data_IF_331764601171
#
_entry.id   IF_331764601171
#
_cell.length_a   1.000
_cell.length_b   1.000
_cell.length_c   1.000
_cell.angle_alpha   90.00
_cell.angle_beta   90.00
_cell.angle_gamma   90.00
#
_symmetry.space_group_name_H-M   'P 1'
#
loop_
_entity.id
_entity.type
_entity.pdbx_description
1 polymer ?
#
# COMPACT_ATOMS: atom_id res chain seq x y z
N UNK A 1 6.64 60.58 42.48
CA UNK A 1 6.43 59.87 41.82
C UNK A 1 5.86 59.19 40.76
N UNK A 2 6.55 60.09 39.55
CA UNK A 2 6.48 59.65 38.61
C UNK A 2 7.63 58.79 38.62
N UNK A 3 9.15 58.69 39.10
CA UNK A 3 9.82 57.33 38.61
C UNK A 3 9.58 56.26 39.14
N UNK A 4 9.03 56.46 40.68
CA UNK A 4 8.24 55.01 40.79
C UNK A 4 7.48 54.19 40.15
N UNK A 5 6.55 54.97 39.27
CA UNK A 5 5.93 54.51 38.39
C UNK A 5 6.00 54.01 37.35
N UNK A 6 7.32 54.32 36.60
CA UNK A 6 8.20 54.11 35.43
C UNK A 6 9.00 53.04 36.15
N UNK A 7 9.44 52.72 37.12
CA UNK A 7 10.25 51.69 37.59
C UNK A 7 9.23 50.23 37.30
N UNK A 8 8.26 50.93 38.43
CA UNK A 8 7.24 49.77 38.62
C UNK A 8 5.89 48.96 36.82
N UNK A 9 6.03 50.27 36.08
CA UNK A 9 5.75 49.83 34.52
C UNK A 9 7.16 48.93 34.17
N UNK A 10 8.87 49.01 34.20
CA UNK A 10 9.59 48.43 33.59
C UNK A 10 9.55 47.14 33.75
N UNK A 11 9.66 46.76 35.73
CA UNK A 11 9.15 45.98 36.10
C UNK A 11 8.14 44.77 35.36
N UNK A 12 6.70 45.50 35.70
CA UNK A 12 5.97 44.50 34.77
C UNK A 12 6.15 44.22 33.03
N UNK A 13 6.62 44.82 32.44
CA UNK A 13 6.95 44.32 31.10
C UNK A 13 7.90 42.95 31.41
N UNK A 14 9.28 43.44 32.04
CA UNK A 14 10.22 42.57 32.15
C UNK A 14 9.69 41.26 32.88
N UNK A 15 8.73 41.01 33.77
CA UNK A 15 8.14 39.49 34.34
C UNK A 15 7.58 38.78 33.38
N UNK A 16 7.29 39.19 32.29
CA UNK A 16 6.16 38.10 31.31
C UNK A 16 7.55 37.41 30.97
N UNK A 17 9.06 38.08 29.79
CA UNK A 17 10.07 37.35 29.58
C UNK A 17 10.43 36.42 29.90
N UNK A 18 10.53 36.80 31.29
CA UNK A 18 11.40 36.12 31.90
C UNK A 18 10.49 34.81 32.74
N UNK A 19 9.15 34.70 32.78
CA UNK A 19 8.30 33.68 33.28
C UNK A 19 8.46 33.51 31.38
N UNK A 20 8.44 33.53 30.71
CA UNK A 20 8.12 32.44 29.43
C UNK A 20 9.55 31.80 29.24
N UNK A 21 10.76 32.71 29.86
CA UNK A 21 12.39 31.87 29.91
C UNK A 21 12.57 30.83 30.90
N UNK A 22 11.73 31.35 31.99
CA UNK A 22 11.59 29.51 32.76
C UNK A 22 10.81 28.77 32.84
N UNK A 23 9.57 28.95 32.63
CA UNK A 23 8.50 27.53 31.62
C UNK A 23 9.54 27.17 30.72
N UNK A 24 9.69 27.54 29.34
CA UNK A 24 10.63 27.26 28.62
C UNK A 24 11.86 26.31 28.98
N UNK A 25 12.43 26.78 30.22
CA UNK A 25 13.75 25.51 31.00
C UNK A 25 12.95 24.81 31.53
N UNK A 26 12.48 25.08 32.00
CA UNK A 26 11.58 23.92 33.70
C UNK A 26 10.93 22.64 32.34
N UNK A 27 10.04 22.89 30.81
CA UNK A 27 8.94 22.16 30.03
C UNK A 27 10.10 21.77 29.16
N UNK A 28 11.41 21.88 28.79
CA UNK A 28 12.43 21.79 27.64
C UNK A 28 12.56 20.43 27.74
N UNK A 29 12.22 19.25 28.62
CA UNK A 29 12.43 17.75 28.28
C UNK A 29 11.04 17.54 27.81
N UNK A 30 9.70 17.93 28.75
CA UNK A 30 8.43 17.79 28.11
C UNK A 30 8.51 18.28 26.67
N UNK A 31 8.59 19.83 26.45
CA UNK A 31 8.61 19.75 24.85
C UNK A 31 9.70 18.72 24.04
N UNK A 32 10.75 18.36 24.33
CA UNK A 32 11.45 17.33 24.07
C UNK A 32 10.71 16.00 23.51
N UNK A 33 10.23 15.52 24.70
CA UNK A 33 8.85 14.41 24.98
C UNK A 33 7.65 14.56 24.03
N UNK A 34 7.20 15.84 23.44
CA UNK A 34 5.96 16.59 22.65
C UNK A 34 6.37 16.07 21.29
N UNK A 35 7.54 17.10 21.16
CA UNK A 35 8.31 16.72 19.99
C UNK A 35 8.97 15.83 19.50
N UNK A 36 9.43 14.50 20.58
CA UNK A 36 9.85 13.19 20.39
C UNK A 36 8.30 12.28 20.03
N UNK A 37 7.25 12.49 20.42
CA UNK A 37 5.90 12.77 20.25
C UNK A 37 5.16 12.52 18.93
N UNK A 38 5.27 13.66 18.31
CA UNK A 38 4.81 14.08 17.26
C UNK A 38 5.63 13.77 16.13
N UNK A 39 7.05 13.59 16.48
CA UNK A 39 7.88 12.77 15.26
C UNK A 39 7.64 11.55 15.26
N UNK A 40 7.00 10.68 16.48
CA UNK A 40 6.61 9.25 16.30
C UNK A 40 5.41 9.13 15.97
N UNK A 41 4.65 10.54 16.04
CA UNK A 41 2.98 9.86 15.45
C UNK A 41 2.90 9.42 14.03
N UNK A 42 4.29 8.29 13.82
CA UNK A 42 3.85 7.73 12.86
C UNK A 42 3.67 6.63 12.82
N UNK A 43 2.23 6.14 12.80
CA UNK A 43 1.30 5.34 12.53
C UNK A 43 0.44 4.83 13.92
N UNK A 44 -0.45 4.27 14.11
CA UNK A 44 -1.02 3.79 15.28
C UNK A 44 -0.07 2.07 15.51
N UNK A 45 0.99 2.26 16.14
CA UNK A 45 1.55 0.75 16.17
C UNK A 45 3.56 1.33 16.54
N UNK A 46 3.64 1.91 16.63
CA UNK A 46 5.61 2.64 16.28
C UNK A 46 6.52 1.50 16.10
N UNK A 47 5.88 0.91 14.55
CA UNK A 47 6.81 0.09 13.85
C UNK A 47 7.06 1.24 12.60
N UNK A 48 8.25 1.94 12.31
CA UNK A 48 8.65 2.69 11.55
C UNK A 48 8.88 1.90 10.32
N UNK A 49 7.97 2.11 9.43
CA UNK A 49 8.22 1.41 8.41
C UNK A 49 9.12 1.75 7.38
N UNK A 50 10.28 1.30 7.00
CA UNK A 50 11.17 1.28 5.89
C UNK A 50 10.43 0.81 4.49
N UNK A 51 10.70 1.87 3.49
CA UNK A 51 10.08 1.34 2.21
C UNK A 51 10.86 0.60 1.39
N UNK A 52 12.42 0.96 1.34
CA UNK A 52 13.62 0.21 0.56
C UNK A 52 13.50 -1.35 1.22
N UNK A 53 13.67 -1.69 2.64
CA UNK A 53 13.45 -2.68 3.30
C UNK A 53 12.04 -3.61 2.64
N UNK A 54 11.07 -2.91 1.94
CA UNK A 54 9.91 -3.63 1.57
C UNK A 54 9.83 -4.03 -0.02
N UNK A 55 10.48 -3.51 -0.07
CA UNK A 55 10.51 -2.71 -1.67
C UNK A 55 11.49 -4.35 -1.78
N UNK A 56 12.80 -4.51 -1.13
CA UNK A 56 13.83 -5.38 -0.92
C UNK A 56 13.01 -6.85 -0.99
N UNK A 57 12.33 -6.96 0.20
CA UNK A 57 11.63 -8.22 0.86
C UNK A 57 10.70 -8.61 -0.23
N UNK A 58 10.02 -7.36 -0.85
CA UNK A 58 9.44 -8.05 -2.11
C UNK A 58 10.03 -8.74 -3.42
N UNK A 59 11.04 -7.90 -3.67
CA UNK A 59 12.20 -8.29 -4.94
C UNK A 59 12.51 -9.81 -4.93
N UNK A 60 12.87 -9.64 -3.48
CA UNK A 60 13.37 -11.26 -2.98
C UNK A 60 12.10 -12.62 -3.36
N UNK A 61 10.85 -12.30 -3.39
CA UNK A 61 9.62 -12.77 -3.51
C UNK A 61 9.08 -13.32 -4.55
N UNK A 62 9.86 -12.11 -5.92
CA UNK A 62 9.50 -12.24 -7.10
C UNK A 62 10.11 -13.67 -8.25
N UNK A 63 11.29 -14.38 -7.78
CA UNK A 63 11.62 -15.39 -8.52
C UNK A 63 10.88 -16.67 -7.73
N UNK A 64 10.28 -16.66 -6.71
CA UNK A 64 9.67 -17.90 -6.09
C UNK A 64 8.34 -17.77 -6.78
N UNK A 65 7.79 -16.35 -6.58
CA UNK A 65 6.18 -15.81 -6.84
C UNK A 65 6.07 -16.58 -8.84
N UNK A 66 6.97 -16.38 -9.27
CA UNK A 66 7.72 -16.59 -10.74
C UNK A 66 7.11 -17.97 -10.91
N UNK A 67 8.02 -19.09 -10.37
CA UNK A 67 8.24 -20.54 -10.35
C UNK A 67 6.86 -21.34 -9.62
N UNK A 68 6.15 -20.44 -8.75
CA UNK A 68 4.66 -21.40 -8.51
C UNK A 68 3.74 -21.27 -9.60
N UNK A 69 3.67 -20.12 -9.70
CA UNK A 69 2.86 -19.64 -11.31
C UNK A 69 2.73 -20.55 -12.40
N UNK A 70 4.53 -20.65 -12.79
CA UNK A 70 4.87 -22.05 -13.96
C UNK A 70 4.57 -23.05 -13.42
N UNK A 71 4.99 -23.63 -12.38
CA UNK A 71 3.86 -24.96 -11.80
C UNK A 71 2.76 -25.29 -11.91
N UNK A 72 1.85 -24.14 -11.53
CA UNK A 72 0.52 -24.40 -11.34
C UNK A 72 0.07 -24.57 -12.80
N UNK A 73 0.85 -23.53 -14.15
CA UNK A 73 0.20 -23.22 -15.14
C UNK A 73 0.21 -24.65 -16.01
N UNK A 74 1.75 -26.09 -15.63
CA UNK A 74 1.90 -26.52 -15.94
C UNK A 74 1.62 -27.65 -15.53
N UNK A 75 0.47 -27.78 -14.67
CA UNK A 75 -0.24 -29.45 -14.04
C UNK A 75 -1.75 -28.54 -14.48
N UNK A 76 -2.39 -27.84 -14.39
CA UNK A 76 -3.79 -27.69 -14.37
C UNK A 76 -4.52 -27.57 -16.03
N UNK A 77 -3.58 -26.92 -17.17
CA UNK A 77 -3.86 -26.51 -18.91
C UNK A 77 -3.59 -27.30 -19.43
N UNK A 78 -4.47 -27.73 -20.18
CA UNK A 78 -4.13 -28.72 -21.42
C UNK A 78 -2.99 -27.86 -22.30
N UNK A 79 -2.03 -27.83 -22.94
CA UNK A 79 -1.48 -27.05 -23.81
C UNK A 79 -1.74 -26.65 -25.33
N UNK A 80 -3.11 -26.83 -25.61
CA UNK A 80 -4.11 -26.87 -26.41
C UNK A 80 -4.83 -25.44 -26.00
N UNK A 81 -4.80 -25.22 -25.07
CA UNK A 81 -5.67 -23.81 -24.97
C UNK A 81 -4.60 -22.31 -24.59
N UNK A 82 -3.46 -22.54 -25.04
CA UNK A 82 -2.56 -21.72 -24.20
C UNK A 82 -2.42 -20.68 -25.27
N UNK A 83 -2.27 -21.32 -26.51
CA UNK A 83 -2.32 -19.74 -27.38
C UNK A 83 -3.70 -19.25 -27.41
N UNK A 84 -3.69 -17.55 -27.46
CA UNK A 84 -4.42 -17.04 -28.37
C UNK A 84 -5.77 -16.86 -27.00
N UNK A 85 -5.51 -16.17 -26.07
CA UNK A 85 -6.48 -15.46 -25.39
C UNK A 85 -5.88 -13.57 -25.78
N UNK A 86 -6.79 -13.07 -27.02
CA UNK A 86 -6.41 -11.58 -27.74
C UNK A 86 -6.94 -10.79 -25.86
N UNK A 87 -6.33 -9.80 -26.15
CA UNK A 87 -6.45 -8.78 -25.60
C UNK A 87 -7.75 -7.44 -25.17
N UNK A 88 -8.94 -8.45 -26.07
CA UNK A 88 -10.19 -8.17 -26.54
C UNK A 88 -11.11 -8.70 -24.99
N UNK A 89 -10.94 -10.05 -24.50
CA UNK A 89 -11.87 -10.62 -24.08
C UNK A 89 -11.50 -10.90 -22.73
N UNK A 90 -10.87 -10.34 -22.35
CA UNK A 90 -10.56 -9.84 -20.46
C UNK A 90 -11.42 -8.97 -19.61
N UNK A 91 -11.72 -7.77 -20.39
CA UNK A 91 -13.13 -6.92 -20.14
C UNK A 91 -14.12 -7.79 -20.85
N UNK A 92 -14.45 -8.48 -21.37
CA UNK A 92 -16.20 -8.96 -21.59
C UNK A 92 -16.19 -9.91 -20.29
N UNK A 93 -14.96 -10.52 -20.22
CA UNK A 93 -14.76 -11.53 -18.96
C UNK A 93 -15.47 -11.40 -17.38
N UNK A 94 -14.87 -9.92 -17.16
CA UNK A 94 -14.75 -8.93 -16.06
C UNK A 94 -16.39 -8.59 -15.73
N UNK A 95 -17.15 -8.20 -17.10
CA UNK A 95 -18.23 -8.15 -16.74
C UNK A 95 -19.03 -8.51 -17.29
N UNK A 96 -19.00 -9.87 -17.75
CA UNK A 96 -20.01 -10.62 -18.75
C UNK A 96 -20.99 -11.91 -16.98
N UNK A 97 -19.93 -12.15 -16.47
CA UNK A 97 -19.94 -13.30 -15.76
C UNK A 97 -20.20 -13.20 -14.07
N UNK A 98 -19.20 -11.93 -13.44
CA UNK A 98 -19.64 -11.80 -12.11
C UNK A 98 -19.67 -10.66 -11.59
N UNK A 99 -20.40 -9.63 -12.52
CA UNK A 99 -20.34 -8.48 -11.93
C UNK A 99 -19.30 -7.83 -11.13
N UNK A 100 -18.14 -7.78 -11.49
CA UNK A 100 -16.93 -7.53 -11.14
C UNK A 100 -16.22 -5.72 -11.24
N UNK A 101 -15.57 -5.56 -10.36
CA UNK A 101 -15.27 -4.09 -10.76
C UNK A 101 -14.29 -3.72 -11.74
N UNK A 102 -14.16 -2.94 -12.58
CA UNK A 102 -12.78 -2.51 -13.13
C UNK A 102 -11.76 -1.67 -12.68
N UNK A 103 -10.56 -2.48 -12.80
CA UNK A 103 -9.42 -1.70 -11.90
C UNK A 103 -9.07 -0.58 -12.90
N UNK A 104 -8.71 0.75 -12.20
CA UNK A 104 -8.54 2.18 -12.93
C UNK A 104 -7.57 2.38 -14.09
N UNK A 105 -6.80 1.61 -14.33
CA UNK A 105 -5.42 1.48 -15.05
C UNK A 105 -6.50 0.38 -15.98
N UNK A 106 -7.02 -0.12 -16.07
CA UNK A 106 -7.60 -1.14 -16.86
C UNK A 106 -6.43 -2.60 -16.90
N UNK A 107 -5.46 -2.48 -15.94
CA UNK A 107 -4.26 -3.59 -16.11
C UNK A 107 -3.23 -2.98 -16.72
N UNK A 108 -2.86 -1.34 -17.18
CA UNK A 108 -1.62 -0.88 -18.20
C UNK A 108 -0.76 -0.63 -16.84
N UNK A 109 0.36 -1.29 -17.38
CA UNK A 109 1.46 -0.76 -16.46
C UNK A 109 1.72 1.30 -16.99
N UNK A 110 1.76 0.94 -18.02
CA UNK A 110 2.09 2.36 -18.79
C UNK A 110 1.02 3.45 -17.99
N UNK A 111 0.17 3.19 -16.92
CA UNK A 111 -0.85 4.09 -16.40
C UNK A 111 -0.49 4.91 -15.47
N UNK A 112 0.62 4.12 -14.83
CA UNK A 112 0.97 3.81 -13.12
C UNK A 112 2.40 4.79 -13.60
N UNK A 113 3.07 4.33 -15.08
CA UNK A 113 4.21 4.82 -14.99
C UNK A 113 3.91 6.36 -15.53
N UNK A 114 2.54 6.54 -16.23
CA UNK A 114 2.71 8.20 -16.55
C UNK A 114 2.13 9.15 -15.00
N UNK A 115 1.57 8.62 -14.33
CA UNK A 115 1.04 9.53 -12.84
C UNK A 115 2.22 9.65 -12.13
N UNK A 116 3.34 8.59 -12.14
CA UNK A 116 4.56 8.37 -11.61
C UNK A 116 5.46 9.54 -11.66
N UNK A 117 5.70 9.63 -13.31
CA UNK A 117 6.21 11.06 -13.84
C UNK A 117 5.99 12.14 -13.44
N UNK A 118 4.78 12.73 -13.16
CA UNK A 118 4.16 13.91 -12.46
C UNK A 118 4.11 13.43 -10.65
N UNK A 119 3.78 12.53 -10.15
CA UNK A 119 3.31 12.72 -8.68
C UNK A 119 3.57 10.85 -8.01
N UNK A 120 4.70 10.52 -7.61
CA UNK A 120 5.17 9.24 -7.23
C UNK A 120 3.75 8.72 -6.27
N UNK A 121 2.91 9.52 -5.26
CA UNK A 121 2.25 9.32 -4.51
C UNK A 121 0.95 8.95 -4.67
N UNK A 122 0.94 9.85 -5.95
CA UNK A 122 -0.82 10.12 -6.40
C UNK A 122 -0.78 8.38 -7.55
N UNK A 123 0.76 7.99 -7.72
CA UNK A 123 0.62 6.67 -8.71
C UNK A 123 0.65 5.52 -7.74
N UNK A 124 1.51 5.61 -6.06
CA UNK A 124 1.18 4.75 -5.22
C UNK A 124 -0.70 4.37 -4.31
N UNK A 125 -1.04 5.88 -5.00
CA UNK A 125 -2.39 5.47 -4.67
C UNK A 125 -3.53 4.88 -5.48
N UNK A 126 -3.01 5.15 -6.64
CA UNK A 126 -3.60 4.37 -7.78
C UNK A 126 -3.19 2.86 -7.84
N UNK A 127 -1.90 2.47 -7.63
CA UNK A 127 -1.95 0.98 -7.45
C UNK A 127 -2.56 0.34 -6.62
N UNK A 128 -2.48 1.15 -5.22
CA UNK A 128 -3.22 0.42 -3.88
C UNK A 128 -4.88 0.33 -4.31
N UNK A 129 -5.52 1.52 -5.11
CA UNK A 129 -6.72 1.06 -5.13
C UNK A 129 -7.44 0.11 -6.21
N UNK A 130 -6.46 -0.23 -7.41
CA UNK A 130 -6.24 -1.23 -8.23
C UNK A 130 -6.29 -2.46 -7.35
N UNK A 131 -4.95 -3.30 -6.78
CA UNK A 131 -4.74 -3.70 -5.56
C UNK A 131 -5.84 -4.02 -4.72
N UNK A 132 -6.80 -3.34 -4.36
CA UNK A 132 -7.73 -3.84 -3.57
C UNK A 132 -9.06 -4.34 -4.43
N UNK A 133 -9.15 -3.57 -5.35
CA UNK A 133 -10.43 -3.80 -6.55
C UNK A 133 -9.83 -5.09 -7.09
N UNK A 134 -8.33 -5.58 -7.07
CA UNK A 134 -8.36 -7.05 -7.70
C UNK A 134 -8.20 -8.00 -6.48
N UNK A 135 -7.84 -7.88 -5.65
CA UNK A 135 -8.22 -8.71 -4.04
C UNK A 135 -9.71 -9.07 -3.80
N UNK A 136 -10.26 -8.22 -3.92
CA UNK A 136 -12.11 -7.97 -3.55
C UNK A 136 -12.98 -9.05 -5.17
N UNK A 137 -12.26 -8.60 -6.33
CA UNK A 137 -12.75 -9.72 -7.51
C UNK A 137 -12.52 -10.98 -7.51
N UNK A 138 -11.46 -11.04 -6.89
CA UNK A 138 -10.90 -12.89 -6.83
C UNK A 138 -11.73 -12.92 -5.75
N UNK A 139 -11.41 -12.91 -4.66
CA UNK A 139 -12.19 -13.41 -3.65
C UNK A 139 -14.06 -13.56 -3.97
N UNK A 140 -14.65 -12.44 -4.18
CA UNK A 140 -16.30 -12.67 -4.87
C UNK A 140 -16.11 -13.56 -6.25
N UNK A 141 -15.25 -13.73 -6.93
CA UNK A 141 -15.39 -15.52 -7.99
C UNK A 141 -15.15 -16.10 -7.44
N UNK A 142 -14.74 -17.02 -6.19
CA UNK A 142 -14.74 -17.91 -5.62
C UNK A 142 -15.50 -17.76 -4.85
N UNK A 143 -16.58 -17.17 -4.72
CA UNK A 143 -17.50 -17.27 -3.79
C UNK A 143 -16.89 -16.92 -1.90
N UNK A 144 -15.87 -16.21 -1.69
CA UNK A 144 -15.75 -16.03 -0.56
C UNK A 144 -16.74 -15.16 0.08
N UNK A 145 -16.83 -15.14 1.13
CA UNK A 145 -17.18 -14.53 2.38
C UNK A 145 -17.08 -12.96 2.30
N UNK A 146 -17.07 -11.92 2.05
CA UNK A 146 -16.04 -10.62 2.14
C UNK A 146 -17.38 -9.51 2.65
N UNK A 147 -16.55 -9.28 3.95
CA UNK A 147 -17.37 -8.01 5.14
C UNK A 147 -17.21 -6.47 4.61
N UNK A 148 -18.56 -5.74 4.29
CA UNK A 148 -17.77 -4.57 3.88
C UNK A 148 -16.72 -3.83 4.37
N UNK A 149 -16.47 -4.12 5.82
CA UNK A 149 -15.36 -3.24 6.57
C UNK A 149 -14.09 -4.13 6.25
N UNK A 150 -14.00 -5.51 5.85
CA UNK A 150 -12.28 -6.48 6.05
C UNK A 150 -11.48 -5.33 4.74
N UNK A 151 -10.42 -5.43 5.95
CA UNK A 151 -9.26 -4.69 5.25
C UNK A 151 -9.24 -5.53 3.96
N UNK A 152 -7.96 -4.79 2.91
CA UNK A 152 -7.57 -5.75 1.75
C UNK A 152 -6.86 -6.87 2.17
N UNK A 153 -5.95 -6.72 3.67
CA UNK A 153 -4.99 -8.22 3.79
C UNK A 153 -5.77 -9.44 4.39
N UNK A 154 -6.80 -8.75 4.97
CA UNK A 154 -7.69 -9.87 5.64
C UNK A 154 -8.26 -10.65 4.28
N UNK A 155 -9.06 -9.85 3.54
CA UNK A 155 -9.22 -10.82 2.41
C UNK A 155 -8.33 -11.32 1.67
N UNK A 156 -7.19 -10.96 0.94
CA UNK A 156 -5.97 -11.57 0.91
C UNK A 156 -5.40 -12.65 1.59
N UNK A 157 -5.51 -12.56 3.04
CA UNK A 157 -5.75 -13.86 4.06
C UNK A 157 -6.16 -15.02 3.47
N UNK A 158 -7.86 -14.35 3.47
CA UNK A 158 -8.84 -15.60 3.48
C UNK A 158 -8.50 -15.96 1.71
N UNK A 159 -8.00 -15.83 0.73
CA UNK A 159 -7.72 -16.54 -0.07
C UNK A 159 -6.48 -17.04 -0.30
N UNK A 160 -5.72 -16.83 0.98
CA UNK A 160 -4.53 -17.64 1.11
C UNK A 160 -4.88 -19.11 1.72
N UNK A 161 -5.87 -18.87 3.15
CA UNK A 161 -6.49 -20.16 3.60
C UNK A 161 -7.77 -20.80 2.95
N UNK A 162 -8.02 -19.99 1.68
CA UNK A 162 -9.19 -21.52 0.74
C UNK A 162 -8.12 -21.37 -0.61
N UNK A 163 -6.59 -21.46 -0.15
CA UNK A 163 -5.92 -22.03 -1.48
C UNK A 163 -6.19 -21.47 -2.94
N UNK A 164 -6.75 -20.19 -3.16
CA UNK A 164 -6.82 -19.71 -4.03
C UNK A 164 -5.68 -18.67 -4.44
N UNK A 165 -4.96 -18.52 -3.85
CA UNK A 165 -3.25 -17.43 -3.60
C UNK A 165 -2.29 -18.54 -3.08
N UNK A 166 -1.26 -18.56 -3.40
CA UNK A 166 -0.17 -19.31 -2.84
C UNK A 166 0.38 -18.36 -1.76
N UNK A 167 1.45 -18.73 -1.19
CA UNK A 167 1.83 -17.90 0.15
C UNK A 167 2.85 -16.69 -0.20
N UNK A 168 3.43 -17.27 -1.14
CA UNK A 168 4.48 -16.07 -2.10
C UNK A 168 3.61 -14.78 -2.61
N UNK A 169 2.50 -15.38 -2.50
CA UNK A 169 1.84 -14.46 -3.68
C UNK A 169 1.11 -13.36 -2.95
N UNK A 170 0.11 -14.38 -1.90
CA UNK A 170 -0.28 -13.49 -0.48
C UNK A 170 0.93 -12.39 0.36
N UNK A 171 2.20 -12.87 0.64
CA UNK A 171 3.16 -12.02 1.00
C UNK A 171 3.51 -11.04 0.19
N UNK A 172 3.58 -10.55 -1.15
CA UNK A 172 3.66 -9.39 -2.35
C UNK A 172 2.95 -8.84 -2.20
N UNK A 173 1.21 -9.23 -2.06
CA UNK A 173 -0.10 -8.64 -1.51
C UNK A 173 0.40 -7.99 -0.54
N UNK A 174 0.71 -8.92 0.71
CA UNK A 174 1.06 -7.61 2.05
C UNK A 174 1.65 -6.53 1.90
N UNK A 175 3.18 -6.74 1.40
CA UNK A 175 4.14 -5.85 1.47
C UNK A 175 3.96 -4.79 1.02
N UNK A 176 3.21 -5.23 -1.21
CA UNK A 176 2.68 -3.92 -1.72
C UNK A 176 1.78 -2.98 -1.07
N UNK A 177 0.63 -3.78 -0.12
CA UNK A 177 -0.36 -2.99 1.03
C UNK A 177 0.35 -2.07 1.83
N UNK A 178 1.50 -2.34 2.73
CA UNK A 178 2.60 -1.71 3.45
C UNK A 178 3.33 -0.55 2.64
N UNK A 179 4.07 -0.85 1.25
CA UNK A 179 4.44 0.10 0.73
C UNK A 179 3.54 1.32 0.77
N UNK A 180 2.58 1.08 0.49
CA UNK A 180 1.02 2.00 -0.30
C UNK A 180 0.68 2.80 0.99
N UNK A 181 0.15 1.89 2.09
CA UNK A 181 -0.06 2.52 3.23
C UNK A 181 1.18 3.44 3.84
N UNK A 182 2.29 3.45 3.61
CA UNK A 182 3.67 3.97 4.04
C UNK A 182 3.58 5.44 3.25
N UNK A 183 3.37 5.15 1.93
CA UNK A 183 3.49 6.46 1.16
C UNK A 183 2.39 7.32 1.25
N UNK A 184 1.41 6.74 1.72
CA UNK A 184 -0.24 7.60 1.64
C UNK A 184 -0.16 8.10 2.77
N UNK A 185 0.63 8.05 3.87
CA UNK A 185 0.55 7.93 5.25
C UNK A 185 1.65 9.04 5.36
N UNK A 186 2.50 9.35 4.20
CA UNK A 186 3.54 10.69 4.46
C UNK A 186 5.14 10.68 4.33
N UNK A 187 5.05 9.01 4.05
CA UNK A 187 6.45 8.50 3.75
C UNK A 187 7.32 9.27 2.57
N UNK A 188 8.27 9.43 2.35
CA UNK A 188 8.71 10.46 0.86
C UNK A 188 8.81 8.74 0.38
N UNK A 189 8.38 9.01 -1.56
CA UNK A 189 9.35 8.01 -2.27
C UNK A 189 9.85 8.56 -3.27
N UNK A 190 10.72 8.03 -3.66
CA UNK A 190 11.55 8.49 -4.55
C UNK A 190 11.05 8.21 -5.94
N UNK A 191 11.57 8.64 -7.07
CA UNK A 191 11.15 8.24 -8.28
C UNK A 191 12.09 6.87 -8.58
N UNK A 192 13.24 6.58 -8.10
CA UNK A 192 13.54 4.89 -8.23
C UNK A 192 12.53 3.75 -7.50
N UNK A 193 12.43 4.24 -6.70
CA UNK A 193 11.66 3.61 -5.53
C UNK A 193 9.85 3.45 -6.44
N UNK A 194 9.53 4.10 -6.82
CA UNK A 194 8.19 3.97 -7.19
C UNK A 194 8.44 3.31 -8.47
N UNK A 195 9.39 3.19 -8.98
CA UNK A 195 9.80 2.64 -10.40
C UNK A 195 10.00 1.13 -10.22
N UNK A 196 10.47 0.85 -9.39
CA UNK A 196 10.91 -1.10 -8.89
C UNK A 196 9.28 -1.00 -7.82
N UNK A 197 8.40 -0.40 -7.48
CA UNK A 197 6.83 -0.72 -6.65
C UNK A 197 6.01 -1.08 -8.11
N UNK A 198 6.10 -0.73 -9.06
CA UNK A 198 5.47 -0.85 -10.55
C UNK A 198 5.73 -1.91 -10.95
N UNK A 199 7.14 -2.58 -11.02
CA UNK A 199 7.97 -3.87 -11.83
C UNK A 199 7.16 -4.55 -10.82
N UNK A 200 7.11 -4.91 -9.40
CA UNK A 200 6.60 -5.36 -7.98
C UNK A 200 4.80 -5.99 -9.01
N UNK A 201 4.21 -4.30 -8.73
CA UNK A 201 3.11 -4.30 -9.62
C UNK A 201 2.59 -4.88 -10.57
N UNK A 202 3.32 -4.90 -11.78
CA UNK A 202 3.22 -6.05 -12.89
C UNK A 202 3.20 -7.17 -12.26
N UNK A 203 4.16 -8.17 -12.05
CA UNK A 203 3.80 -9.47 -11.48
C UNK A 203 2.60 -9.78 -10.88
N UNK A 204 1.94 -8.58 -9.77
CA UNK A 204 0.91 -9.13 -9.41
C UNK A 204 -0.42 -8.87 -10.59
N UNK A 205 -0.26 -7.58 -11.61
CA UNK A 205 -1.27 -7.94 -12.54
C UNK A 205 -1.40 -9.20 -13.12
N UNK A 206 0.04 -9.62 -13.80
CA UNK A 206 -0.20 -10.90 -14.08
C UNK A 206 -0.62 -11.96 -13.68
N UNK A 207 -0.26 -12.47 -12.25
CA UNK A 207 -0.82 -13.03 -11.01
C UNK A 207 -2.23 -12.95 -10.92
N UNK A 208 -3.18 -11.71 -10.79
CA UNK A 208 -4.23 -11.56 -11.25
C UNK A 208 -4.91 -12.06 -12.75
N UNK A 209 -4.31 -11.66 -14.04
CA UNK A 209 -4.69 -11.95 -14.62
C UNK A 209 -5.47 -13.17 -14.84
N UNK A 210 -4.24 -14.14 -14.52
CA UNK A 210 -3.83 -15.50 -14.60
C UNK A 210 -4.60 -16.11 -13.70
N UNK A 211 -5.21 -16.08 -12.00
CA UNK A 211 -6.49 -16.45 -11.39
C UNK A 211 -7.74 -15.90 -11.83
N UNK A 212 -7.52 -15.31 -12.85
CA UNK A 212 -9.46 -14.62 -13.13
C UNK A 212 -9.43 -15.67 -14.54
N UNK A 213 -8.55 -16.49 -15.35
CA UNK A 213 -8.44 -17.36 -16.23
C UNK A 213 -8.42 -18.60 -15.52
N UNK A 214 -8.12 -18.38 -14.08
CA UNK A 214 -7.88 -20.10 -13.52
C UNK A 214 -9.49 -20.23 -12.68
N UNK A 215 -10.21 -21.19 -12.88
CA UNK A 215 -11.14 -21.73 -12.64
C UNK A 215 -10.35 -22.74 -11.64
N UNK A 216 -9.73 -22.79 -10.52
CA UNK A 216 -9.39 -23.39 -9.49
C UNK A 216 -10.61 -24.28 -9.67
N UNK A 217 -10.52 -25.85 -9.89
CA UNK A 217 -11.19 -27.13 -9.87
C UNK A 217 -12.04 -26.46 -8.60
N UNK A 218 -13.32 -26.87 -7.93
CA UNK A 218 -13.98 -26.44 -6.46
C UNK A 218 -13.64 -27.90 -6.08
N UNK A 219 -12.88 -27.68 -5.19
CA UNK A 219 -12.21 -29.11 -4.51
C UNK A 219 -13.68 -28.94 -3.21
#
# INVERSE_FOLDING_TARGET
MEIAKLILELISVLIWPIITLIIFFNFKNEFKNILRKITKATLPGGVEIDIDQNIRESKELIPLAIKERKTHLQKNIPRTKQKQIEKNELHSKIHKNFGLKDPSSNLKIVYYQKIAKSDPILSLASIRIDLEIMIKNIAKRYSIIIKQNDSPNKIAQSLLENYKITSNQYNMIKQLLKICNAGLHGQEVSNEQIEEIIEITKILIDDYKSWLDWGFANT
#
